data_IF_494603720213
#
_entry.id   IF_494603720213
#
_cell.length_a   1.000
_cell.length_b   1.000
_cell.length_c   1.000
_cell.angle_alpha   90.00
_cell.angle_beta   90.00
_cell.angle_gamma   90.00
#
_symmetry.space_group_name_H-M   'P 1'
#
loop_
_entity.id
_entity.type
_entity.pdbx_description
1 polymer ?
#
# COMPACT_ATOMS: atom_id res chain seq x y z
N UNK A 1 -8.96 -25.43 6.62
CA UNK A 1 -9.26 -24.76 7.70
C UNK A 1 -10.06 -24.05 8.32
N UNK A 2 -10.67 -23.77 9.09
CA UNK A 2 -11.94 -22.20 8.82
C UNK A 2 -10.67 -21.68 10.26
N UNK A 3 -10.57 -20.28 9.29
CA UNK A 3 -9.77 -19.53 10.00
C UNK A 3 -10.79 -18.70 10.41
N UNK A 4 -11.62 -19.00 12.07
CA UNK A 4 -12.36 -18.29 12.66
C UNK A 4 -12.18 -16.36 12.82
N UNK A 5 -12.84 -15.79 12.72
CA UNK A 5 -12.05 -14.08 12.29
C UNK A 5 -11.92 -13.70 14.17
N UNK A 6 -11.60 -14.41 15.03
CA UNK A 6 -11.62 -14.14 16.45
C UNK A 6 -11.11 -13.70 17.35
N UNK A 7 -9.28 -13.63 17.14
CA UNK A 7 -8.55 -12.95 17.78
C UNK A 7 -8.02 -11.41 17.12
N UNK A 8 -8.01 -12.17 15.95
CA UNK A 8 -7.27 -10.54 15.26
C UNK A 8 -8.22 -9.23 14.96
N UNK A 9 -9.49 -9.81 14.43
CA UNK A 9 -10.21 -8.55 14.62
C UNK A 9 -11.03 -7.97 15.72
N UNK A 10 -10.78 -8.67 16.87
CA UNK A 10 -11.17 -8.04 18.34
C UNK A 10 -9.95 -7.27 18.79
N UNK A 11 -8.60 -7.72 18.21
CA UNK A 11 -7.29 -7.21 18.76
C UNK A 11 -7.11 -5.45 17.83
N UNK A 12 -7.59 -5.88 16.82
CA UNK A 12 -7.53 -4.56 15.46
C UNK A 12 -8.52 -3.62 15.98
N UNK A 13 -9.94 -4.14 16.77
CA UNK A 13 -10.95 -3.70 17.04
C UNK A 13 -10.33 -2.76 18.06
N UNK A 14 -9.99 -3.37 19.40
CA UNK A 14 -9.22 -2.63 20.99
C UNK A 14 -8.63 -1.85 20.23
N UNK A 15 -7.34 -2.21 19.83
CA UNK A 15 -6.49 -1.27 19.50
C UNK A 15 -6.78 0.08 18.25
N UNK A 16 -7.50 0.30 17.94
CA UNK A 16 -8.17 1.76 17.44
C UNK A 16 -9.00 2.12 18.60
N UNK A 17 -9.76 1.88 19.00
CA UNK A 17 -10.11 2.07 20.51
C UNK A 17 -9.32 2.75 21.13
N UNK A 18 -8.32 1.83 21.81
CA UNK A 18 -7.05 2.62 23.06
C UNK A 18 -6.49 3.48 22.17
N UNK A 19 -6.25 3.98 20.97
CA UNK A 19 -5.67 4.80 20.42
C UNK A 19 -6.23 6.27 20.39
N UNK A 20 -7.74 5.99 19.55
CA UNK A 20 -9.08 7.19 19.32
C UNK A 20 -9.71 7.58 20.31
N UNK A 21 -9.85 7.19 21.19
CA UNK A 21 -10.16 7.74 22.95
C UNK A 21 -9.38 8.64 23.72
N UNK A 22 -8.17 8.08 23.71
CA UNK A 22 -7.27 9.80 23.77
C UNK A 22 -7.37 10.65 22.81
N UNK A 23 -7.30 10.40 21.70
CA UNK A 23 -7.52 11.47 20.54
C UNK A 23 -8.18 12.68 20.81
N UNK A 24 -9.82 11.92 20.89
CA UNK A 24 -10.69 12.40 21.10
C UNK A 24 -11.26 13.26 22.73
N UNK A 25 -10.58 12.68 23.57
CA UNK A 25 -10.30 13.65 24.73
C UNK A 25 -9.58 14.77 24.80
N UNK A 26 -8.66 14.99 23.98
CA UNK A 26 -7.62 15.95 23.49
C UNK A 26 -8.50 16.68 22.72
N UNK A 27 -9.32 16.52 21.82
CA UNK A 27 -10.16 17.02 20.84
C UNK A 27 -11.18 17.75 21.88
N UNK A 28 -12.30 17.51 22.49
CA UNK A 28 -12.94 17.70 23.78
C UNK A 28 -12.13 18.62 24.48
N UNK A 29 -11.25 18.39 24.78
CA UNK A 29 -10.18 19.18 25.84
C UNK A 29 -9.99 20.78 25.32
N UNK A 30 -9.43 20.69 23.78
CA UNK A 30 -9.38 21.47 22.97
C UNK A 30 -10.67 22.55 22.62
N UNK A 31 -11.77 21.59 22.04
CA UNK A 31 -13.05 22.49 21.83
C UNK A 31 -13.55 23.14 23.21
N UNK A 32 -13.26 22.56 24.09
CA UNK A 32 -13.86 23.48 25.41
C UNK A 32 -13.42 24.64 25.37
N UNK A 33 -11.57 24.74 25.43
CA UNK A 33 -11.23 25.54 25.53
C UNK A 33 -10.90 26.60 24.25
N UNK A 34 -11.15 26.73 22.92
CA UNK A 34 -11.26 26.96 21.93
C UNK A 34 -12.99 27.40 21.16
N UNK A 35 -13.65 28.29 21.37
CA UNK A 35 -14.87 28.21 20.78
C UNK A 35 -14.60 28.06 19.18
N UNK A 36 -13.82 28.61 18.58
CA UNK A 36 -13.22 28.87 17.59
C UNK A 36 -12.80 27.25 16.71
N UNK A 37 -12.34 26.57 17.15
CA UNK A 37 -11.65 24.80 16.91
C UNK A 37 -13.52 24.31 17.38
N UNK A 38 -14.45 24.56 18.29
CA UNK A 38 -15.37 24.27 18.27
C UNK A 38 -16.59 24.61 17.16
N UNK A 39 -16.27 25.24 16.59
CA UNK A 39 -17.80 25.73 16.06
C UNK A 39 -17.07 25.40 14.32
N UNK A 40 -15.49 25.27 14.27
CA UNK A 40 -14.86 25.34 12.43
C UNK A 40 -14.74 23.72 12.52
N UNK A 41 -14.41 23.40 13.66
CA UNK A 41 -13.73 21.94 13.22
C UNK A 41 -14.19 21.03 13.93
N UNK A 42 -15.07 20.83 15.03
CA UNK A 42 -15.47 19.94 15.42
C UNK A 42 -16.94 20.02 15.11
N UNK A 43 -17.40 20.85 15.06
CA UNK A 43 -18.83 21.08 14.98
C UNK A 43 -19.43 20.60 13.36
N UNK A 44 -18.73 20.85 12.14
CA UNK A 44 -19.00 20.91 11.11
C UNK A 44 -18.87 18.97 10.74
N UNK A 45 -18.27 18.26 11.02
CA UNK A 45 -18.41 16.85 11.10
C UNK A 45 -18.98 16.39 11.99
N UNK A 46 -19.32 16.72 12.81
CA UNK A 46 -20.60 16.16 13.95
C UNK A 46 -22.11 16.33 12.87
N UNK A 47 -22.35 17.20 12.67
CA UNK A 47 -23.16 17.59 11.77
C UNK A 47 -23.37 16.70 10.47
N UNK A 48 -22.48 16.87 10.01
CA UNK A 48 -22.14 16.04 8.30
C UNK A 48 -22.70 14.52 8.95
N UNK A 49 -22.04 13.89 10.16
CA UNK A 49 -22.14 12.67 10.43
C UNK A 49 -23.56 12.02 11.08
N UNK A 50 -24.62 13.21 11.53
CA UNK A 50 -25.43 12.98 11.76
C UNK A 50 -26.79 13.19 10.52
N UNK A 51 -26.53 13.93 9.47
CA UNK A 51 -27.39 14.12 7.98
C UNK A 51 -26.72 13.04 7.48
N UNK A 52 -25.55 12.49 7.49
CA UNK A 52 -25.29 11.47 6.84
C UNK A 52 -26.64 9.99 7.33
N UNK A 53 -26.11 9.76 8.62
CA UNK A 53 -26.89 8.81 9.74
C UNK A 53 -28.45 8.90 9.20
N UNK A 54 -29.04 10.23 9.62
CA UNK A 54 -30.57 10.39 9.39
C UNK A 54 -30.79 10.05 7.89
N UNK A 55 -30.07 10.70 6.85
CA UNK A 55 -30.07 10.24 5.43
C UNK A 55 -30.34 8.39 5.17
N UNK A 56 -29.16 8.01 6.12
CA UNK A 56 -29.01 6.25 5.49
C UNK A 56 -30.28 5.56 6.19
N UNK A 57 -30.37 6.48 7.70
CA UNK A 57 -31.66 5.51 8.41
C UNK A 57 -32.99 5.81 6.97
N UNK A 58 -33.40 6.85 6.79
CA UNK A 58 -34.11 7.46 5.61
C UNK A 58 -34.80 6.41 4.70
N UNK A 59 -33.77 6.17 3.94
CA UNK A 59 -32.98 5.16 2.65
C UNK A 59 -33.40 3.75 2.85
N UNK A 60 -32.93 3.68 4.04
CA UNK A 60 -33.42 2.32 4.62
C UNK A 60 -34.54 1.64 4.93
N UNK A 61 -35.36 2.78 5.32
CA UNK A 61 -36.68 2.25 6.12
C UNK A 61 -37.68 2.56 4.36
N UNK A 62 -37.13 3.02 3.59
CA UNK A 62 -38.20 3.44 2.63
C UNK A 62 -38.90 4.77 2.40
N UNK A 63 -38.88 5.30 3.77
CA UNK A 63 -40.06 6.98 4.61
C UNK A 63 -39.29 7.90 3.72
N UNK A 64 -38.78 7.89 2.37
CA UNK A 64 -38.58 9.49 1.85
C UNK A 64 -37.28 10.23 2.60
N UNK A 65 -37.28 11.40 1.44
CA UNK A 65 -35.67 12.13 2.32
C UNK A 65 -36.81 13.12 3.76
N UNK A 66 -35.82 12.60 4.76
CA UNK A 66 -36.07 14.21 5.68
C UNK A 66 -35.90 15.61 5.46
N UNK A 67 -37.01 15.96 6.31
CA UNK A 67 -37.12 17.05 5.39
C UNK A 67 -36.69 18.48 6.47
N UNK A 68 -35.70 17.86 7.69
CA UNK A 68 -35.16 18.95 8.31
C UNK A 68 -34.58 17.75 9.64
N UNK A 69 -33.14 18.17 9.64
CA UNK A 69 -32.47 17.37 10.68
C UNK A 69 -32.05 17.98 11.73
N UNK A 70 -32.64 18.27 13.08
CA UNK A 70 -32.68 18.67 13.79
C UNK A 70 -30.98 19.20 14.15
N UNK A 71 -30.58 19.86 14.19
CA UNK A 71 -29.23 20.47 14.79
C UNK A 71 -28.90 19.89 16.53
N UNK A 72 -27.91 19.16 16.63
CA UNK A 72 -27.56 18.87 17.89
C UNK A 72 -27.32 19.51 18.97
N UNK A 73 -27.21 19.24 20.07
CA UNK A 73 -26.66 19.93 21.21
C UNK A 73 -25.54 20.82 21.28
N UNK A 74 -25.18 21.59 21.85
CA UNK A 74 -23.74 21.83 21.14
C UNK A 74 -22.64 21.07 22.41
N UNK A 75 -23.14 20.44 23.52
CA UNK A 75 -22.03 19.30 24.09
C UNK A 75 -22.26 17.94 23.38
N UNK A 76 -23.08 17.69 23.00
CA UNK A 76 -23.20 16.31 22.25
C UNK A 76 -22.36 16.22 20.68
N UNK A 77 -22.59 17.59 20.28
CA UNK A 77 -22.22 17.50 18.84
C UNK A 77 -20.63 17.54 19.09
N UNK A 78 -19.76 18.17 20.15
CA UNK A 78 -18.36 17.95 20.46
C UNK A 78 -17.74 16.71 20.89
N UNK A 79 -18.86 15.70 21.44
CA UNK A 79 -18.58 14.25 21.64
C UNK A 79 -18.27 13.50 20.33
N UNK A 80 -19.19 13.86 19.92
CA UNK A 80 -19.59 13.06 18.53
C UNK A 80 -18.57 13.53 17.31
N UNK A 81 -18.02 14.23 17.32
CA UNK A 81 -17.21 15.08 16.54
C UNK A 81 -15.70 14.96 16.77
N UNK A 82 -15.60 15.15 18.19
CA UNK A 82 -14.13 14.73 18.42
C UNK A 82 -13.75 12.71 18.45
N UNK A 83 -15.07 12.41 18.43
CA UNK A 83 -14.78 10.61 17.87
C UNK A 83 -13.91 10.51 16.68
N UNK A 84 -15.38 11.34 15.47
CA UNK A 84 -15.16 11.13 14.47
C UNK A 84 -13.83 11.55 13.88
N UNK A 85 -13.10 12.86 14.34
CA UNK A 85 -11.93 13.07 14.38
C UNK A 85 -10.84 12.34 14.42
N UNK A 86 -10.83 11.68 16.02
CA UNK A 86 -9.98 10.65 16.15
C UNK A 86 -9.97 9.58 15.39
N UNK A 87 -11.01 9.13 15.05
CA UNK A 87 -10.60 8.02 13.88
C UNK A 87 -10.48 8.40 12.72
N UNK A 88 -11.06 9.03 12.16
CA UNK A 88 -10.15 10.00 10.71
C UNK A 88 -8.74 10.08 10.98
N UNK A 89 -8.24 10.65 11.94
CA UNK A 89 -7.02 10.91 12.09
C UNK A 89 -6.16 9.30 12.01
N UNK A 90 -6.58 8.65 12.33
CA UNK A 90 -5.85 7.34 12.94
C UNK A 90 -5.83 6.38 11.35
N UNK A 91 -7.35 6.97 10.83
CA UNK A 91 -7.67 6.23 9.07
C UNK A 91 -6.18 6.83 8.03
N UNK A 92 -6.36 8.54 8.62
CA UNK A 92 -5.48 9.03 7.59
C UNK A 92 -3.73 9.10 7.82
N UNK A 93 -3.70 8.80 9.07
CA UNK A 93 -2.22 8.06 9.11
C UNK A 93 -1.65 6.57 9.15
N UNK A 94 -2.92 5.80 8.77
CA UNK A 94 -3.18 4.31 8.62
C UNK A 94 -2.60 4.37 6.77
N UNK A 95 -3.47 4.98 6.32
CA UNK A 95 -3.55 5.04 4.64
C UNK A 95 -2.41 6.08 4.36
N UNK A 96 -1.98 7.19 4.77
CA UNK A 96 -0.57 7.71 4.18
C UNK A 96 0.58 6.51 4.42
N UNK A 97 0.41 5.81 5.70
CA UNK A 97 1.97 4.93 5.59
C UNK A 97 1.77 3.59 4.81
N UNK A 98 0.62 3.48 4.32
CA UNK A 98 0.27 2.70 2.94
C UNK A 98 0.72 3.06 1.79
N UNK A 99 0.45 4.50 1.57
CA UNK A 99 0.50 4.96 0.00
C UNK A 99 2.32 5.40 0.26
N UNK A 100 2.93 5.72 1.13
CA UNK A 100 4.16 6.11 1.32
C UNK A 100 4.67 4.06 0.99
N UNK A 101 4.62 3.56 1.54
CA UNK A 101 5.44 2.17 1.40
C UNK A 101 4.88 1.48 -0.40
N UNK A 102 3.51 1.54 -0.44
CA UNK A 102 3.18 1.38 -2.00
C UNK A 102 4.30 1.96 -3.04
N UNK A 103 4.66 3.67 -2.85
CA UNK A 103 5.12 4.24 -3.72
C UNK A 103 6.78 3.69 -3.63
N UNK A 104 7.30 3.37 -2.79
CA UNK A 104 8.43 2.91 -1.84
C UNK A 104 8.23 1.42 -2.83
N UNK A 105 7.96 0.43 -2.73
CA UNK A 105 7.52 -0.69 -3.67
C UNK A 105 7.61 -0.38 -5.17
N UNK A 106 6.93 0.19 -5.38
CA UNK A 106 6.96 0.34 -6.51
C UNK A 106 8.42 0.84 -7.38
N UNK A 107 8.78 2.04 -6.29
CA UNK A 107 10.30 1.98 -7.04
C UNK A 107 11.24 0.94 -6.36
N UNK A 108 11.29 0.19 -5.86
CA UNK A 108 12.39 -0.81 -5.72
C UNK A 108 11.48 -2.47 -7.07
N UNK A 109 10.68 -1.99 -7.12
CA UNK A 109 10.39 -3.37 -8.49
C UNK A 109 11.00 -2.90 -9.79
N UNK A 110 10.53 -1.47 -9.71
CA UNK A 110 11.16 -0.60 -10.68
C UNK A 110 12.91 -0.78 -10.84
N UNK A 111 13.80 -0.73 -10.20
CA UNK A 111 15.11 -1.34 -9.65
C UNK A 111 15.60 -2.43 -10.04
N UNK A 112 14.59 -3.56 -9.66
CA UNK A 112 14.73 -4.74 -9.54
C UNK A 112 14.57 -5.32 -11.91
N UNK A 113 13.56 -4.60 -11.93
CA UNK A 113 13.25 -5.51 -13.32
C UNK A 113 14.40 -4.66 -14.08
N UNK A 114 15.32 -3.46 -14.24
CA UNK A 114 16.23 -3.05 -14.52
C UNK A 114 17.82 -3.56 -14.30
N UNK A 115 17.95 -4.22 -13.03
CA UNK A 115 18.51 -4.92 -13.00
C UNK A 115 18.63 -6.54 -13.80
N UNK A 116 17.76 -7.25 -13.15
CA UNK A 116 17.13 -8.27 -14.09
C UNK A 116 17.32 -8.11 -15.80
N UNK A 117 17.14 -7.05 -16.47
CA UNK A 117 17.36 -6.62 -17.88
C UNK A 117 19.57 -6.27 -18.22
N UNK A 118 20.00 -5.91 -17.35
CA UNK A 118 21.46 -5.71 -17.46
C UNK A 118 22.02 -7.36 -16.77
N UNK A 119 21.48 -8.13 -15.96
CA UNK A 119 21.71 -9.36 -15.79
C UNK A 119 21.76 -10.15 -16.76
N UNK A 120 20.10 -10.11 -17.61
CA UNK A 120 20.31 -10.97 -18.67
C UNK A 120 20.67 -10.54 -20.39
N UNK A 121 21.42 -8.63 -20.30
CA UNK A 121 22.34 -8.72 -21.25
C UNK A 121 23.50 -9.17 -21.10
N UNK A 122 23.91 -9.29 -19.92
CA UNK A 122 25.43 -9.76 -19.28
C UNK A 122 26.00 -11.04 -19.57
N UNK A 123 24.44 -11.84 -19.10
CA UNK A 123 24.19 -13.45 -19.83
C UNK A 123 24.49 -13.62 -21.38
N UNK A 124 23.34 -12.74 -21.78
CA UNK A 124 23.71 -13.09 -23.64
C UNK A 124 25.16 -12.80 -23.89
N UNK A 125 25.82 -11.72 -23.60
CA UNK A 125 27.13 -11.61 -23.75
C UNK A 125 28.41 -12.88 -24.04
N UNK A 126 28.17 -13.46 -22.63
CA UNK A 126 28.24 -14.35 -21.90
C UNK A 126 28.43 -15.53 -22.63
N UNK A 127 27.35 -15.65 -23.53
CA UNK A 127 27.23 -17.01 -24.50
C UNK A 127 27.38 -16.58 -25.51
N UNK A 128 27.42 -15.47 -26.09
CA UNK A 128 28.15 -15.12 -27.47
C UNK A 128 29.92 -15.41 -27.23
N UNK A 129 30.11 -14.88 -26.37
CA UNK A 129 31.66 -15.14 -26.32
C UNK A 129 32.38 -16.82 -25.92
N UNK A 130 31.45 -17.22 -25.38
CA UNK A 130 31.38 -19.09 -25.37
C UNK A 130 31.65 -19.52 -26.31
N UNK A 131 30.40 -19.37 -27.40
CA UNK A 131 30.08 -19.79 -28.76
C UNK A 131 31.33 -19.24 -29.83
N UNK A 132 32.03 -18.47 -29.61
CA UNK A 132 33.01 -17.64 -30.64
C UNK A 132 34.39 -18.85 -29.84
N UNK A 133 34.35 -18.90 -28.31
CA UNK A 133 35.65 -19.70 -28.32
C UNK A 133 35.49 -20.96 -28.65
N UNK A 134 34.41 -21.50 -28.68
CA UNK A 134 34.13 -22.83 -28.87
C UNK A 134 34.16 -23.40 -30.68
N UNK A 135 33.46 -22.61 -31.76
CA UNK A 135 34.41 -22.27 -32.75
C UNK A 135 35.50 -21.91 -33.23
N UNK A 136 36.38 -20.93 -32.49
CA UNK A 136 37.44 -21.30 -32.33
C UNK A 136 38.85 -22.37 -32.15
N UNK A 137 37.94 -23.23 -30.91
CA UNK A 137 38.45 -24.38 -30.77
C UNK A 137 37.97 -25.63 -31.72
N UNK A 138 36.80 -25.15 -32.14
CA UNK A 138 36.70 -26.64 -33.56
C UNK A 138 37.72 -26.32 -34.86
N UNK A 139 38.30 -24.42 -35.27
CA UNK A 139 38.99 -24.72 -36.17
C UNK A 139 40.43 -24.67 -36.16
N UNK A 140 40.51 -24.62 -34.86
CA UNK A 140 42.10 -25.49 -34.31
C UNK A 140 42.23 -26.75 -34.66
N UNK A 141 41.13 -28.00 -33.92
CA UNK A 141 40.76 -28.65 -33.99
C UNK A 141 40.39 -29.63 -35.41
N UNK A 142 40.15 -28.75 -36.35
CA UNK A 142 40.05 -28.81 -38.16
C UNK A 142 41.34 -28.83 -38.68
N UNK A 143 42.42 -27.70 -38.23
CA UNK A 143 43.78 -27.48 -38.89
C UNK A 143 44.56 -28.74 -38.28
N UNK A 144 44.51 -29.36 -37.04
CA UNK A 144 45.32 -30.59 -36.62
C UNK A 144 44.95 -31.63 -37.45
N UNK A 145 43.69 -31.98 -37.58
CA UNK A 145 42.74 -33.19 -38.49
C UNK A 145 43.66 -32.91 -39.35
N UNK A 146 43.51 -31.96 -40.19
CA UNK A 146 44.36 -32.39 -41.83
C UNK A 146 45.73 -32.43 -41.53
N UNK A 147 46.61 -31.40 -40.94
CA UNK A 147 47.83 -31.91 -41.16
C UNK A 147 47.97 -33.35 -40.31
N UNK A 148 47.08 -33.93 -39.67
CA UNK A 148 47.55 -35.27 -39.83
C UNK A 148 47.11 -36.12 -40.07
N UNK A 149 46.07 -35.88 -41.85
CA UNK A 149 45.80 -36.72 -42.72
C UNK A 149 47.45 -37.12 -43.36
N UNK A 150 47.65 -35.44 -44.02
CA UNK A 150 48.79 -35.20 -44.48
C UNK A 150 49.89 -35.95 -44.35
N UNK A 151 50.10 -36.17 -43.04
CA UNK A 151 51.25 -36.66 -42.27
C UNK A 151 51.60 -38.40 -42.51
N UNK A 152 50.20 -38.63 -42.66
CA UNK A 152 49.99 -40.32 -42.62
C UNK A 152 49.81 -40.65 -44.32
N UNK A 153 49.45 -39.76 -45.56
CA UNK A 153 49.92 -39.90 -46.59
C UNK A 153 51.50 -40.20 -46.70
N UNK A 154 51.89 -39.25 -46.38
CA UNK A 154 53.71 -39.24 -46.40
C UNK A 154 54.33 -40.72 -45.64
N UNK A 155 53.42 -40.89 -44.55
CA UNK A 155 54.06 -42.49 -43.98
C UNK A 155 53.35 -43.74 -44.33
N UNK A 156 53.39 -43.67 -45.37
CA UNK A 156 52.68 -45.20 -46.17
C UNK A 156 52.69 -45.26 -47.96
#
# INVERSE_FOLDING_TARGET
MVIGPFPVVKLVRLAIRQISEPIARLIKDEARRNPFFRNNICMPPAQVYHWVEVNMKMWGVNLGRPVQVPPLDEATAIDLGAKVLGELFIFAVGALALLHEHIRQLKKEARREKNLELEKVELRNRVAELNFRVEQKNAQLSEISGILVELGEYFF
#
